data_IF_627945215676
#
_entry.id   IF_627945215676
#
_cell.length_a   1.000
_cell.length_b   1.000
_cell.length_c   1.000
_cell.angle_alpha   90.00
_cell.angle_beta   90.00
_cell.angle_gamma   90.00
#
_symmetry.space_group_name_H-M   'P 1'
#
loop_
_entity.id
_entity.type
_entity.pdbx_description
1 polymer ?
#
# COMPACT_ATOMS: atom_id res chain seq x y z
N UNK A 1 -10.66 22.00 -9.42
CA UNK A 1 -10.31 21.98 -8.41
C UNK A 1 -10.42 20.71 -7.32
N UNK A 2 -8.80 20.14 -7.36
CA UNK A 2 -9.11 18.77 -6.79
C UNK A 2 -8.28 18.60 -5.33
N UNK A 3 -8.84 18.09 -4.52
CA UNK A 3 -8.56 18.16 -3.47
C UNK A 3 -7.38 17.08 -3.22
N UNK A 4 -6.25 17.52 -2.47
CA UNK A 4 -5.02 16.38 -2.91
C UNK A 4 -4.51 16.57 -1.28
N UNK A 5 -3.90 15.20 -1.16
CA UNK A 5 -2.85 15.60 -0.01
C UNK A 5 -1.76 14.92 -0.04
N UNK A 6 -0.96 15.79 0.15
CA UNK A 6 0.53 15.52 -0.16
C UNK A 6 1.29 14.90 1.52
N UNK A 7 1.64 13.38 1.32
CA UNK A 7 1.85 12.64 2.40
C UNK A 7 3.39 12.44 2.22
N UNK A 8 4.21 12.04 3.03
CA UNK A 8 5.86 11.36 3.22
C UNK A 8 6.06 10.24 3.80
N UNK A 9 6.42 9.03 3.10
CA UNK A 9 6.56 7.96 3.79
C UNK A 9 7.73 7.57 4.72
N UNK A 10 7.44 7.40 6.18
CA UNK A 10 8.10 7.27 7.01
C UNK A 10 8.22 5.99 7.77
N UNK A 11 7.54 4.67 7.28
CA UNK A 11 7.74 3.50 7.30
C UNK A 11 7.25 2.58 6.24
N UNK A 12 7.65 1.34 6.19
CA UNK A 12 6.78 0.99 4.29
C UNK A 12 7.41 -0.47 5.16
N UNK A 13 6.10 -1.37 4.85
CA UNK A 13 5.84 -2.93 4.93
C UNK A 13 6.92 -3.39 6.33
N UNK A 14 6.77 -2.91 7.37
CA UNK A 14 7.45 -3.19 9.04
C UNK A 14 6.50 -3.28 9.66
N UNK A 15 7.27 -4.33 10.73
CA UNK A 15 5.98 -4.39 11.92
C UNK A 15 6.90 -3.55 13.05
N UNK A 16 6.28 -3.04 14.03
CA UNK A 16 6.56 -2.14 15.20
C UNK A 16 4.99 -1.28 15.79
N UNK A 17 5.48 -0.93 17.02
CA UNK A 17 4.33 -0.20 17.99
C UNK A 17 4.47 1.42 17.64
N UNK A 18 5.50 1.63 17.40
CA UNK A 18 5.68 2.75 16.63
C UNK A 18 5.42 4.23 17.58
N UNK A 19 5.32 3.81 18.91
CA UNK A 19 5.37 5.33 19.73
C UNK A 19 6.27 6.20 19.32
N UNK A 20 7.46 6.51 19.78
CA UNK A 20 8.45 7.21 20.03
C UNK A 20 8.57 8.14 18.24
N UNK A 21 8.44 7.01 17.08
CA UNK A 21 7.95 7.73 15.78
C UNK A 21 6.76 8.98 15.82
N UNK A 22 5.44 8.74 16.03
CA UNK A 22 4.40 8.85 16.51
C UNK A 22 4.62 10.37 17.25
N UNK A 23 5.89 10.14 18.49
CA UNK A 23 5.94 11.61 19.50
C UNK A 23 7.17 12.34 18.28
N UNK A 24 8.14 11.78 17.84
CA UNK A 24 9.00 12.80 16.70
C UNK A 24 7.89 13.38 15.69
N UNK A 25 7.57 12.98 15.01
CA UNK A 25 5.78 13.63 13.91
C UNK A 25 5.68 14.59 14.49
N UNK A 26 5.10 14.48 15.76
CA UNK A 26 4.64 14.77 16.47
C UNK A 26 5.16 16.77 16.88
N UNK A 27 6.20 16.51 17.46
CA UNK A 27 7.68 16.96 17.31
C UNK A 27 7.67 18.59 16.59
N UNK A 28 7.74 17.24 15.00
CA UNK A 28 8.04 18.16 14.15
C UNK A 28 7.19 19.28 13.72
N UNK A 29 5.68 19.61 14.38
CA UNK A 29 4.52 20.04 14.08
C UNK A 29 3.47 19.09 13.08
N UNK A 30 3.63 18.08 12.81
CA UNK A 30 2.12 17.36 11.82
C UNK A 30 1.81 16.63 12.84
N UNK A 31 0.45 17.20 12.50
CA UNK A 31 -0.79 15.71 13.87
C UNK A 31 -1.36 15.24 13.01
N UNK A 32 -1.29 14.46 11.62
CA UNK A 32 -1.97 13.61 11.31
C UNK A 32 -1.04 12.46 10.63
N UNK A 33 -1.48 11.86 10.68
CA UNK A 33 -0.66 10.44 9.31
C UNK A 33 -1.43 9.37 9.32
N UNK A 34 -1.21 9.43 8.12
CA UNK A 34 -1.87 8.00 7.50
C UNK A 34 -1.17 6.49 7.67
N UNK A 35 -2.22 5.46 8.29
CA UNK A 35 -1.48 4.80 8.41
C UNK A 35 -2.35 3.09 8.07
N UNK A 36 -1.66 2.64 7.09
CA UNK A 36 -2.13 1.36 6.67
C UNK A 36 -3.01 1.91 5.18
N UNK A 37 -3.17 3.03 4.75
CA UNK A 37 -4.16 3.86 4.43
C UNK A 37 -4.81 5.02 4.68
N UNK A 38 -5.02 4.35 6.22
CA UNK A 38 -5.78 5.55 6.98
C UNK A 38 -5.48 6.61 7.25
N UNK A 39 -6.35 7.74 7.21
CA UNK A 39 -5.81 8.86 7.53
C UNK A 39 -6.00 9.41 8.95
N UNK A 40 -5.55 9.03 10.05
CA UNK A 40 -5.75 9.69 11.69
C UNK A 40 -4.93 10.52 12.37
N UNK A 41 -5.01 11.02 13.33
CA UNK A 41 -4.84 12.01 14.41
C UNK A 41 -3.67 11.59 15.14
N UNK A 42 -2.78 12.16 15.18
CA UNK A 42 -1.64 11.49 16.29
C UNK A 42 -2.05 12.05 17.48
N UNK A 43 -2.35 11.24 18.65
CA UNK A 43 -3.11 10.99 19.91
C UNK A 43 -1.90 10.72 20.67
N UNK A 44 -2.19 11.58 22.12
CA UNK A 44 -0.88 11.48 22.96
C UNK A 44 -0.91 9.45 23.35
N UNK A 45 0.11 9.14 23.24
CA UNK A 45 0.70 7.65 23.56
C UNK A 45 -0.04 6.96 22.46
N UNK A 46 0.15 6.93 21.30
CA UNK A 46 -0.52 6.78 19.96
C UNK A 46 0.55 5.68 19.98
N UNK A 47 -0.05 4.31 19.17
CA UNK A 47 1.23 2.83 19.21
C UNK A 47 0.33 2.04 18.15
N UNK A 48 0.81 1.60 17.31
CA UNK A 48 0.20 0.45 16.70
C UNK A 48 0.43 -1.31 17.37
N UNK A 49 -0.34 -2.00 16.65
CA UNK A 49 0.35 -3.24 16.76
C UNK A 49 1.52 -3.89 16.46
N UNK A 50 2.36 -4.07 17.37
CA UNK A 50 3.81 -4.42 16.67
C UNK A 50 4.16 -5.94 16.34
N UNK A 51 2.87 -6.58 16.05
CA UNK A 51 2.75 -7.90 15.28
C UNK A 51 2.58 -7.94 13.97
N UNK A 52 1.68 -6.87 14.06
CA UNK A 52 1.10 -6.42 12.20
C UNK A 52 2.34 -5.50 11.32
N UNK A 53 1.94 -5.50 10.28
CA UNK A 53 3.11 -4.74 9.24
C UNK A 53 2.40 -3.76 9.14
N UNK A 54 3.23 -2.66 9.43
CA UNK A 54 2.33 -1.09 9.22
C UNK A 54 3.19 -0.13 7.73
N UNK A 55 2.31 0.12 6.91
CA UNK A 55 2.98 1.38 6.44
C UNK A 55 2.27 2.67 6.82
N UNK A 56 3.11 3.46 7.37
CA UNK A 56 3.29 5.01 7.70
C UNK A 56 4.02 6.06 6.68
N UNK A 57 2.98 7.25 6.59
CA UNK A 57 2.96 7.97 6.05
C UNK A 57 2.61 8.95 7.11
N UNK A 58 3.22 10.33 6.35
CA UNK A 58 3.34 11.75 7.44
C UNK A 58 2.42 12.56 6.47
N UNK A 59 1.55 13.09 7.06
CA UNK A 59 0.18 14.00 5.98
C UNK A 59 1.10 15.06 6.25
N UNK A 60 1.52 15.82 5.19
CA UNK A 60 2.54 17.28 4.84
C UNK A 60 1.55 18.09 5.15
N UNK A 61 0.51 18.46 4.26
CA UNK A 61 -1.04 19.18 4.08
C UNK A 61 -1.66 18.61 2.93
N UNK A 62 -2.79 19.26 3.15
CA UNK A 62 -4.45 18.67 2.47
C UNK A 62 -4.71 20.52 1.42
N UNK A 63 -4.04 20.46 0.62
CA UNK A 63 -5.01 21.18 0.15
C UNK A 63 -5.55 20.74 -1.78
N UNK A 64 -5.96 21.99 -1.85
CA UNK A 64 -6.87 22.14 -3.31
C UNK A 64 -6.21 22.87 -4.09
N UNK A 65 -5.88 21.88 -4.79
CA UNK A 65 -5.29 22.38 -6.45
C UNK A 65 -5.74 23.40 -7.42
N UNK A 66 -5.42 24.58 -7.02
CA UNK A 66 -5.75 25.81 -8.15
C UNK A 66 -4.60 26.89 -8.00
N UNK A 67 -4.84 27.65 -9.35
CA UNK A 67 -3.86 28.31 -10.28
C UNK A 67 -2.97 29.58 -8.90
N UNK A 68 -3.64 29.33 -7.94
CA UNK A 68 -3.12 30.48 -7.15
C UNK A 68 -2.63 30.31 -5.94
N UNK A 69 -2.52 28.46 -5.63
CA UNK A 69 -1.81 27.94 -4.86
C UNK A 69 -0.34 27.28 -4.71
N UNK A 70 0.23 27.62 -6.42
CA UNK A 70 1.48 26.81 -6.79
C UNK A 70 2.61 26.72 -5.47
N UNK A 71 2.77 28.44 -4.73
CA UNK A 71 3.80 28.57 -4.16
C UNK A 71 3.64 27.69 -2.65
N UNK A 72 2.22 27.36 -2.03
CA UNK A 72 2.53 26.38 -0.98
C UNK A 72 2.38 25.30 -1.30
N UNK A 73 1.51 24.99 -2.74
CA UNK A 73 1.95 23.36 -3.56
C UNK A 73 3.47 22.97 -3.19
N UNK A 74 4.42 24.04 -3.45
CA UNK A 74 5.98 23.78 -3.84
C UNK A 74 6.47 23.66 -2.52
N UNK A 75 6.23 24.37 -1.76
CA UNK A 75 6.79 24.29 -0.14
C UNK A 75 6.42 23.06 0.61
N UNK A 76 5.06 22.66 0.16
CA UNK A 76 4.39 21.11 0.74
C UNK A 76 5.46 20.00 -0.01
N UNK A 77 5.08 20.18 -0.69
CA UNK A 77 6.15 18.90 -1.69
C UNK A 77 7.66 19.16 -1.21
N UNK A 78 8.39 20.33 -1.04
CA UNK A 78 9.60 20.20 -0.56
C UNK A 78 9.78 19.97 1.03
N UNK A 79 8.74 19.89 1.83
CA UNK A 79 8.78 19.28 3.08
C UNK A 79 8.30 17.87 3.21
N UNK A 80 8.03 17.69 1.79
CA UNK A 80 7.34 16.28 2.10
C UNK A 80 8.64 15.22 1.36
N UNK A 81 9.58 15.96 0.71
CA UNK A 81 10.43 15.19 0.41
C UNK A 81 11.41 15.11 1.22
N UNK A 82 11.83 16.08 2.07
CA UNK A 82 12.36 16.21 3.31
C UNK A 82 12.29 15.14 3.98
N UNK A 83 10.85 14.88 4.22
CA UNK A 83 10.57 14.03 5.38
C UNK A 83 10.29 12.61 5.01
N UNK A 84 10.30 12.56 3.58
CA UNK A 84 10.12 11.14 2.89
C UNK A 84 11.63 10.18 2.38
N UNK A 85 12.22 10.47 2.44
CA UNK A 85 13.61 10.45 2.03
C UNK A 85 14.15 10.64 0.27
N UNK A 86 13.67 11.73 0.26
CA UNK A 86 13.56 11.85 -1.18
C UNK A 86 12.39 11.58 -2.15
N UNK A 87 10.94 11.06 -1.36
CA UNK A 87 10.35 10.28 -1.86
C UNK A 87 8.74 11.07 -1.27
N UNK A 88 7.62 10.81 -2.06
CA UNK A 88 6.29 11.83 -1.64
C UNK A 88 5.14 10.64 -2.37
N UNK A 89 3.97 10.89 -1.45
CA UNK A 89 2.75 10.55 -2.05
C UNK A 89 1.81 11.53 -2.22
N UNK A 90 0.97 12.03 -3.59
CA UNK A 90 -0.34 12.61 -3.86
C UNK A 90 -1.39 11.40 -3.74
N UNK A 91 -2.14 12.44 -2.48
CA UNK A 91 -3.27 11.13 -2.40
C UNK A 91 -4.59 11.91 -2.58
N UNK A 92 -5.08 11.69 -3.93
CA UNK A 92 -6.60 12.01 -4.25
C UNK A 92 -7.75 12.10 -3.30
N UNK A 93 -9.14 12.49 -3.53
CA UNK A 93 -10.23 12.37 -2.72
C UNK A 93 -10.85 10.83 -3.06
N UNK A 94 -10.36 10.17 -3.70
CA UNK A 94 -10.86 8.38 -4.13
C UNK A 94 -9.97 7.68 -2.98
N UNK A 95 -9.05 8.36 -2.29
CA UNK A 95 -7.96 7.53 -1.54
C UNK A 95 -6.91 7.24 -2.68
N UNK A 96 -6.62 7.04 -4.18
CA UNK A 96 -5.64 6.66 -5.12
C UNK A 96 -4.61 7.17 -4.76
N UNK A 97 -3.28 7.02 -4.24
CA UNK A 97 -1.98 7.22 -4.35
C UNK A 97 -1.00 7.12 -5.26
N UNK A 98 -0.65 8.41 -5.91
CA UNK A 98 0.27 8.23 -6.58
C UNK A 98 1.98 8.51 -5.85
N UNK A 99 2.57 7.69 -6.18
CA UNK A 99 4.10 7.58 -5.76
C UNK A 99 5.35 8.49 -6.47
N UNK A 100 5.66 9.54 -5.98
CA UNK A 100 6.77 10.49 -6.54
C UNK A 100 8.28 10.35 -5.85
N UNK A 101 9.44 10.34 -6.48
CA UNK A 101 10.74 10.08 -6.19
C UNK A 101 11.26 10.92 -6.98
N UNK A 102 12.46 11.88 -6.32
CA UNK A 102 13.45 12.55 -7.05
C UNK A 102 14.38 11.88 -7.27
N UNK A 103 14.73 10.50 -6.73
CA UNK A 103 16.18 9.80 -7.30
C UNK A 103 16.05 8.60 -8.51
N UNK A 104 14.87 8.49 -8.33
CA UNK A 104 14.52 6.74 -8.85
C UNK A 104 12.90 7.19 -10.33
N UNK A 105 13.72 8.40 -11.49
CA UNK A 105 12.44 8.70 -12.13
C UNK A 105 12.94 8.03 -13.48
N UNK A 106 12.49 7.60 -14.14
CA UNK A 106 12.54 7.63 -15.88
C UNK A 106 12.07 8.71 -16.53
N UNK A 107 12.96 9.40 -16.91
CA UNK A 107 13.20 10.50 -17.98
C UNK A 107 12.16 10.61 -19.09
N UNK A 108 12.11 9.42 -19.75
CA UNK A 108 11.00 9.07 -20.63
C UNK A 108 9.85 9.26 -20.77
N UNK A 109 9.76 8.63 -19.51
CA UNK A 109 7.77 7.96 -19.41
C UNK A 109 7.62 8.95 -17.98
N UNK A 110 8.44 9.51 -17.08
CA UNK A 110 8.22 10.11 -16.25
C UNK A 110 7.87 9.60 -14.79
N UNK A 111 7.96 8.15 -14.83
CA UNK A 111 7.60 7.29 -14.14
C UNK A 111 8.56 7.41 -13.22
N UNK A 112 8.06 7.02 -11.84
CA UNK A 112 9.13 7.20 -10.40
C UNK A 112 9.29 5.38 -9.74
N UNK A 113 10.20 5.40 -9.50
CA UNK A 113 10.19 3.65 -8.91
C UNK A 113 10.64 3.92 -7.59
N UNK A 114 10.29 2.97 -6.58
CA UNK A 114 10.39 3.00 -5.34
C UNK A 114 12.58 2.40 -5.12
N UNK A 115 13.12 2.94 -4.38
CA UNK A 115 14.18 2.21 -3.81
C UNK A 115 14.06 1.13 -3.55
N UNK A 116 14.87 0.04 -4.37
CA UNK A 116 15.03 -1.62 -4.34
C UNK A 116 15.21 -1.65 -1.95
N UNK A 117 14.56 -2.50 -1.85
CA UNK A 117 14.54 -2.66 -0.69
C UNK A 117 14.65 -4.55 -0.46
N UNK A 118 15.63 -5.19 0.48
CA UNK A 118 15.22 -6.42 0.72
C UNK A 118 13.89 -7.11 0.28
N UNK A 119 12.71 -6.90 0.99
CA UNK A 119 11.47 -6.91 0.96
C UNK A 119 10.90 -6.97 -0.36
N UNK A 120 11.51 -6.17 -1.66
CA UNK A 120 11.32 -5.95 -2.76
C UNK A 120 11.39 -7.08 -3.99
N UNK A 121 12.27 -8.03 -2.99
CA UNK A 121 12.74 -9.25 -3.94
C UNK A 121 12.37 -10.34 -2.90
N UNK A 122 11.39 -10.47 -1.99
CA UNK A 122 11.22 -11.33 -0.95
C UNK A 122 9.82 -12.08 -1.68
N UNK A 123 10.17 -13.45 -2.01
CA UNK A 123 8.53 -13.82 -2.47
C UNK A 123 7.51 -13.94 -1.48
N UNK A 124 8.27 -13.89 -0.22
CA UNK A 124 7.36 -14.03 0.99
C UNK A 124 6.54 -12.32 1.26
N UNK A 125 6.94 -11.59 0.82
CA UNK A 125 6.66 -10.41 1.35
C UNK A 125 5.24 -9.50 0.13
N UNK A 126 4.69 -8.68 0.30
CA UNK A 126 3.59 -8.06 -0.45
C UNK A 126 4.15 -7.17 -1.62
N UNK A 127 5.14 -7.33 -1.30
CA UNK A 127 6.17 -6.16 -1.99
C UNK A 127 6.88 -6.47 -3.12
N UNK A 128 7.39 -7.94 -2.73
CA UNK A 128 7.99 -8.26 -3.82
C UNK A 128 7.34 -10.08 -4.46
N UNK A 129 6.15 -10.76 -3.80
CA UNK A 129 5.58 -11.55 -4.22
C UNK A 129 4.90 -11.60 -5.43
N UNK A 130 4.15 -12.39 -6.42
CA UNK A 130 3.59 -12.22 -7.69
C UNK A 130 2.21 -12.18 -7.00
N UNK A 131 1.44 -11.22 -7.77
CA UNK A 131 -0.14 -10.82 -7.35
C UNK A 131 -0.89 -12.11 -7.38
N UNK A 132 -0.94 -13.06 -8.45
CA UNK A 132 -1.38 -14.25 -8.81
C UNK A 132 -1.03 -15.14 -7.63
N UNK A 133 -0.11 -15.54 -7.17
CA UNK A 133 0.41 -17.08 -6.80
C UNK A 133 0.68 -15.92 -5.67
N UNK A 134 0.76 -14.99 -5.09
CA UNK A 134 1.20 -14.75 -3.65
C UNK A 134 2.55 -15.00 -3.12
N UNK A 135 3.71 -15.33 -4.26
CA UNK A 135 4.81 -15.75 -3.68
C UNK A 135 4.85 -17.61 -3.84
N UNK A 136 3.61 -18.19 -3.96
CA UNK A 136 3.68 -19.92 -3.89
C UNK A 136 3.70 -20.38 -4.91
N UNK A 137 4.37 -19.95 -6.36
CA UNK A 137 4.90 -20.30 -7.42
C UNK A 137 3.87 -21.11 -8.52
N UNK A 138 2.79 -20.99 -8.05
CA UNK A 138 1.49 -22.29 -8.03
C UNK A 138 0.22 -21.65 -8.27
N UNK A 139 -0.39 -21.72 -8.65
CA UNK A 139 -2.03 -21.12 -8.88
C UNK A 139 -2.71 -22.19 -8.52
N UNK A 140 -3.60 -22.42 -7.73
CA UNK A 140 -4.75 -23.39 -7.95
C UNK A 140 -6.30 -22.68 -8.61
N UNK A 141 -6.23 -23.55 -9.47
CA UNK A 141 -7.06 -23.00 -10.42
C UNK A 141 -8.37 -24.31 -10.30
N UNK A 142 -9.76 -23.69 -9.91
CA UNK A 142 -10.95 -25.04 -10.00
C UNK A 142 -11.31 -25.21 -11.38
N UNK A 143 -10.95 -26.33 -11.92
CA UNK A 143 -10.92 -26.77 -13.18
C UNK A 143 -12.47 -27.43 -13.15
N UNK A 144 -13.19 -27.07 -14.47
CA UNK A 144 -14.64 -27.94 -14.52
C UNK A 144 -14.35 -29.43 -15.04
N UNK A 145 -13.27 -29.69 -15.72
CA UNK A 145 -12.82 -30.46 -15.93
C UNK A 145 -12.84 -31.75 -15.08
N UNK A 146 -12.07 -31.50 -13.93
CA UNK A 146 -11.91 -32.07 -12.36
C UNK A 146 -12.99 -31.83 -11.52
N UNK A 147 -13.70 -31.54 -11.90
CA UNK A 147 -15.29 -31.16 -10.76
C UNK A 147 -16.23 -32.34 -11.39
N UNK A 148 -16.50 -32.25 -12.83
CA UNK A 148 -17.28 -33.23 -13.84
C UNK A 148 -16.52 -33.96 -14.16
N UNK A 149 -16.51 -35.34 -13.90
CA UNK A 149 -15.79 -36.47 -14.49
C UNK A 149 -16.36 -36.81 -15.62
N UNK A 150 -17.68 -36.94 -15.18
CA UNK A 150 -18.68 -37.52 -16.52
C UNK A 150 -20.27 -36.92 -16.47
N UNK A 151 -20.06 -36.18 -17.85
CA UNK A 151 -21.54 -35.49 -18.12
C UNK A 151 -22.74 -36.05 -18.18
N UNK A 152 -22.78 -37.76 -18.36
CA UNK A 152 -23.35 -38.45 -18.81
C UNK A 152 -24.08 -39.07 -17.53
N UNK A 153 -23.48 -39.03 -16.16
CA UNK A 153 -23.66 -39.41 -14.92
C UNK A 153 -24.52 -39.03 -13.74
N UNK A 154 -25.22 -38.80 -13.39
CA UNK A 154 -26.43 -38.17 -11.94
C UNK A 154 -25.27 -38.07 -10.76
N UNK A 155 -25.62 -36.80 -10.05
CA UNK A 155 -25.42 -37.12 -9.27
C UNK A 155 -24.25 -37.80 -8.00
N UNK A 156 -25.73 -38.53 -8.18
CA UNK A 156 -25.93 -39.69 -7.05
C UNK A 156 -24.67 -40.65 -7.81
N UNK A 157 -24.58 -40.75 -9.14
CA UNK A 157 -23.45 -41.85 -9.46
C UNK A 157 -22.06 -41.76 -9.63
N UNK A 158 -21.73 -40.59 -9.35
CA UNK A 158 -20.54 -39.72 -8.86
C UNK A 158 -20.26 -38.97 -10.19
N UNK A 159 -21.12 -37.66 -10.82
CA UNK A 159 -20.65 -37.11 -11.17
C UNK A 159 -19.89 -36.37 -11.20
N UNK A 160 -20.03 -35.90 -10.03
CA UNK A 160 -19.21 -34.93 -9.13
C UNK A 160 -17.72 -35.29 -8.55
N UNK A 161 -16.95 -35.57 -8.82
CA UNK A 161 -15.76 -36.01 -8.26
C UNK A 161 -15.78 -35.91 -6.79
N UNK A 162 -15.53 -34.16 -6.06
CA UNK A 162 -15.42 -33.98 -4.65
C UNK A 162 -16.81 -34.54 -3.86
N UNK A 163 -17.66 -35.01 -4.28
CA UNK A 163 -18.92 -35.54 -3.53
C UNK A 163 -18.68 -37.05 -3.58
N UNK A 164 -18.00 -37.55 -4.39
CA UNK A 164 -18.13 -39.23 -4.12
C UNK A 164 -19.18 -40.01 -4.96
N UNK A 165 -19.32 -41.07 -4.47
CA UNK A 165 -20.52 -41.93 -4.58
C UNK A 165 -21.47 -41.74 -3.50
N UNK A 166 -22.54 -41.36 -3.92
CA UNK A 166 -23.69 -41.32 -2.73
C UNK A 166 -23.65 -43.34 -2.43
N UNK A 167 -23.45 -43.92 -1.14
CA UNK A 167 -23.88 -44.72 -1.39
C UNK A 167 -25.40 -45.01 0.05
#
# INVERSE_FOLDING_TARGET
NSKVIIAAPVVKGRKGHYKELFLQIRKKGFSNVRVDGEIMEIKKNMQLDRYVIHDIEIVVDKLVVSEGETSRLSNSVDIAIKSGDKTLYVIDEDNNSKFYSKSLVDPDTGISYEEPSPNSFSFNSPYGWCDSCKGLGVEDKILKENIIVDENLSISRGAIAPLGQYR
#
